data_IF_336206400440
#
_entry.id   IF_336206400440
#
_cell.length_a   1.000
_cell.length_b   1.000
_cell.length_c   1.000
_cell.angle_alpha   90.00
_cell.angle_beta   90.00
_cell.angle_gamma   90.00
#
_symmetry.space_group_name_H-M   'P 1'
#
loop_
_entity.id
_entity.type
_entity.pdbx_description
1 polymer ?
#
# COMPACT_ATOMS: atom_id res chain seq x y z
N UNK A 1 1.75 4.07 -20.94
CA UNK A 1 2.56 3.54 -20.09
C UNK A 1 3.89 2.75 -19.96
N UNK A 2 5.34 3.26 -19.29
CA UNK A 2 6.67 2.38 -19.37
C UNK A 2 6.22 0.92 -19.74
N UNK A 3 6.79 0.45 -20.48
CA UNK A 3 7.16 -0.59 -21.03
C UNK A 3 8.04 -1.79 -19.50
N UNK A 4 7.29 -2.78 -19.10
CA UNK A 4 7.71 -3.31 -17.75
C UNK A 4 8.78 -4.51 -18.16
N UNK A 5 10.05 -4.54 -17.76
CA UNK A 5 11.16 -5.37 -18.12
C UNK A 5 10.60 -6.49 -17.97
N UNK A 6 10.81 -7.56 -18.95
CA UNK A 6 10.87 -8.92 -18.79
C UNK A 6 12.04 -9.69 -18.39
N UNK A 7 12.01 -10.46 -17.10
CA UNK A 7 13.41 -11.28 -16.58
C UNK A 7 13.09 -12.67 -17.07
N UNK A 8 14.31 -13.05 -17.46
CA UNK A 8 14.50 -14.87 -18.39
C UNK A 8 15.48 -15.58 -17.34
N UNK A 9 14.54 -16.37 -16.52
CA UNK A 9 15.14 -17.41 -15.82
C UNK A 9 15.49 -18.53 -16.52
N UNK A 10 16.43 -19.45 -16.81
CA UNK A 10 17.05 -20.82 -17.38
C UNK A 10 17.58 -21.44 -16.53
N UNK A 11 16.50 -22.89 -16.20
CA UNK A 11 16.90 -23.74 -14.95
C UNK A 11 16.94 -24.80 -15.95
N UNK A 12 17.39 -26.45 -15.44
CA UNK A 12 17.34 -27.25 -16.08
C UNK A 12 16.00 -28.17 -16.43
N UNK A 13 14.53 -27.30 -16.18
CA UNK A 13 13.22 -27.69 -16.52
C UNK A 13 12.87 -26.38 -18.04
N UNK A 14 13.93 -25.77 -18.04
CA UNK A 14 13.09 -24.75 -18.95
C UNK A 14 13.22 -23.62 -18.59
N UNK A 15 12.70 -22.27 -19.51
CA UNK A 15 12.93 -20.87 -19.14
C UNK A 15 11.62 -20.74 -18.92
N UNK A 16 11.91 -19.60 -17.46
CA UNK A 16 10.81 -18.88 -16.72
C UNK A 16 10.71 -17.37 -17.56
N UNK A 17 9.42 -16.93 -17.32
CA UNK A 17 9.43 -15.19 -17.64
C UNK A 17 8.81 -15.03 -16.74
N UNK A 18 9.38 -13.39 -15.94
CA UNK A 18 8.70 -12.37 -15.17
C UNK A 18 8.74 -11.31 -15.75
N UNK A 19 7.67 -10.69 -15.07
CA UNK A 19 8.22 -9.03 -15.01
C UNK A 19 8.99 -8.24 -13.98
N UNK A 20 9.46 -7.51 -14.00
CA UNK A 20 10.32 -7.04 -12.77
C UNK A 20 9.66 -7.17 -11.46
N UNK A 21 8.30 -6.86 -11.34
CA UNK A 21 7.91 -6.69 -10.38
C UNK A 21 7.55 -8.30 -9.46
N UNK A 22 6.59 -9.18 -10.52
CA UNK A 22 6.60 -10.69 -10.09
C UNK A 22 7.98 -10.99 -9.49
N UNK A 23 9.05 -10.51 -9.58
CA UNK A 23 10.20 -11.30 -9.50
C UNK A 23 10.69 -10.48 -8.40
N UNK A 24 10.16 -9.14 -7.92
CA UNK A 24 10.36 -8.68 -6.70
C UNK A 24 9.68 -9.52 -5.81
N UNK A 25 8.51 -9.79 -6.24
CA UNK A 25 7.07 -10.43 -5.52
C UNK A 25 7.45 -11.76 -4.80
N UNK A 26 8.76 -12.37 -5.70
CA UNK A 26 9.02 -13.88 -5.23
C UNK A 26 10.04 -13.41 -4.11
N UNK A 27 10.56 -12.31 -3.70
CA UNK A 27 11.64 -11.71 -2.79
C UNK A 27 10.69 -11.08 -1.55
N UNK A 28 9.47 -11.61 -1.76
CA UNK A 28 8.44 -10.39 -0.87
C UNK A 28 8.69 -8.95 -0.53
N UNK A 29 8.72 -8.55 -2.19
CA UNK A 29 8.82 -6.90 -2.32
C UNK A 29 7.51 -6.30 -3.15
N UNK A 30 6.51 -5.85 -1.81
CA UNK A 30 5.42 -4.90 -2.60
C UNK A 30 5.52 -3.78 -2.95
N UNK A 31 5.26 -2.98 -4.20
CA UNK A 31 5.20 -1.32 -4.58
C UNK A 31 3.53 -0.80 -4.45
N UNK A 32 3.29 0.07 -3.45
CA UNK A 32 2.47 0.91 -3.13
C UNK A 32 2.87 2.07 -3.80
N UNK A 33 2.90 2.08 -5.16
CA UNK A 33 3.13 3.46 -5.92
C UNK A 33 2.29 4.08 -7.06
N UNK A 34 2.05 5.43 -6.55
CA UNK A 34 0.92 6.47 -7.49
C UNK A 34 -0.43 6.65 -6.45
N UNK A 35 -1.30 7.02 -7.14
CA UNK A 35 -2.51 7.26 -6.53
C UNK A 35 -3.40 5.84 -5.83
N UNK A 36 -3.32 5.83 -4.29
CA UNK A 36 -4.49 5.37 -3.64
C UNK A 36 -6.20 5.32 -4.43
N UNK A 37 -5.84 4.33 -4.96
CA UNK A 37 -7.46 3.67 -5.46
C UNK A 37 -7.86 2.06 -5.34
N UNK A 38 -9.55 1.90 -5.11
CA UNK A 38 -9.86 0.43 -4.46
C UNK A 38 -9.23 -0.64 -5.29
N UNK A 39 -8.81 -0.15 -6.83
CA UNK A 39 -8.11 -1.10 -7.97
C UNK A 39 -6.83 -1.24 -7.09
N UNK A 40 -6.22 0.00 -7.14
CA UNK A 40 -4.40 -0.01 -6.53
C UNK A 40 -4.56 -0.73 -4.78
N UNK A 41 -5.22 -1.02 -4.25
CA UNK A 41 -5.60 -1.46 -2.73
C UNK A 41 -5.83 -2.98 -3.15
N UNK A 42 -6.54 -3.16 -4.12
CA UNK A 42 -6.83 -4.86 -4.07
C UNK A 42 -5.48 -5.73 -4.74
N UNK A 43 -4.92 -4.61 -5.26
CA UNK A 43 -3.87 -5.64 -5.66
C UNK A 43 -3.03 -5.64 -4.52
N UNK A 44 -2.72 -5.01 -3.61
CA UNK A 44 -1.30 -4.48 -2.81
C UNK A 44 -2.32 -5.62 -1.63
N UNK A 45 -2.93 -5.87 -1.42
CA UNK A 45 -3.97 -6.97 -0.67
C UNK A 45 -4.23 -8.07 -0.87
N UNK A 46 -3.92 -8.33 -1.98
CA UNK A 46 -3.91 -9.48 -2.75
C UNK A 46 -2.90 -9.93 -2.59
N UNK A 47 -1.61 -9.51 -2.70
CA UNK A 47 -0.16 -9.65 -2.90
C UNK A 47 0.38 -10.16 -1.33
N UNK A 48 0.19 -8.81 -0.46
CA UNK A 48 0.07 -9.22 0.79
C UNK A 48 -0.29 -10.65 1.47
N UNK A 49 -1.55 -10.98 1.24
CA UNK A 49 -1.94 -12.18 1.42
C UNK A 49 -1.60 -13.56 0.67
N UNK A 50 -1.42 -13.40 -0.11
CA UNK A 50 -0.44 -14.35 -0.73
C UNK A 50 0.88 -14.75 -0.34
N UNK A 51 1.74 -13.53 0.06
CA UNK A 51 2.86 -13.43 0.85
C UNK A 51 2.82 -14.31 2.19
N UNK A 52 1.89 -14.06 2.68
CA UNK A 52 1.53 -14.71 3.97
C UNK A 52 1.15 -15.72 3.99
N UNK A 53 0.74 -16.02 3.40
CA UNK A 53 0.17 -17.73 3.04
C UNK A 53 1.09 -18.22 2.63
N UNK A 54 2.16 -18.36 1.85
CA UNK A 54 3.19 -18.98 1.05
C UNK A 54 4.03 -18.79 2.35
N UNK A 55 4.35 -17.87 3.56
CA UNK A 55 5.08 -18.23 4.71
C UNK A 55 4.90 -16.88 5.77
N UNK A 56 4.16 -17.32 6.75
CA UNK A 56 4.03 -16.32 7.76
C UNK A 56 4.93 -15.89 8.87
N UNK A 57 5.90 -16.58 8.26
CA UNK A 57 6.70 -15.90 9.55
C UNK A 57 8.38 -15.08 9.03
N UNK A 58 8.04 -14.79 7.39
CA UNK A 58 9.16 -13.90 7.30
C UNK A 58 8.19 -13.01 6.59
N UNK A 59 9.38 -11.90 7.08
CA UNK A 59 8.84 -10.42 7.00
C UNK A 59 8.17 -9.99 5.29
N UNK A 60 7.36 -9.29 5.15
CA UNK A 60 7.07 -8.22 3.99
C UNK A 60 7.58 -7.08 4.02
N UNK A 61 7.76 -7.05 2.55
CA UNK A 61 8.69 -5.10 2.34
C UNK A 61 7.85 -4.62 1.82
N UNK A 62 7.28 -3.57 2.04
CA UNK A 62 6.17 -2.40 1.34
C UNK A 62 7.00 -1.20 0.97
N UNK A 63 7.59 -0.88 -0.19
CA UNK A 63 7.96 0.15 -0.61
C UNK A 63 6.49 1.11 -1.06
N UNK A 64 7.07 2.21 -0.40
CA UNK A 64 5.79 3.71 -0.73
C UNK A 64 6.18 4.37 -1.39
N UNK A 65 5.26 5.13 -2.57
CA UNK A 65 6.17 5.90 -2.71
C UNK A 65 4.15 6.44 -3.49
N UNK A 66 3.58 7.25 -2.84
CA UNK A 66 2.24 7.57 -3.16
C UNK A 66 2.08 9.14 -2.84
N UNK A 67 0.92 9.78 -3.25
CA UNK A 67 0.55 11.00 -3.02
C UNK A 67 -0.64 11.22 -1.98
N UNK A 68 -0.95 9.87 -1.46
CA UNK A 68 -2.34 9.43 -0.87
C UNK A 68 -3.32 9.05 -1.89
N UNK A 69 -4.38 8.98 -1.72
CA UNK A 69 -6.15 8.82 -2.34
C UNK A 69 -6.78 8.67 -1.57
N UNK A 70 -7.58 7.62 -1.54
CA UNK A 70 -9.36 6.91 -1.20
C UNK A 70 -8.60 7.05 0.28
N UNK A 71 -9.36 7.39 1.35
CA UNK A 71 -9.06 6.69 2.70
C UNK A 71 -9.31 5.40 3.04
N UNK A 72 -10.87 4.63 2.75
CA UNK A 72 -11.40 3.60 3.07
C UNK A 72 -10.23 2.60 1.74
N UNK A 73 -10.15 2.63 0.38
CA UNK A 73 -9.18 2.14 0.18
C UNK A 73 -7.97 2.00 1.14
N UNK A 74 -6.70 2.97 1.42
CA UNK A 74 -6.03 2.84 2.37
C UNK A 74 -6.17 1.82 3.52
N UNK A 75 -7.25 2.20 4.15
CA UNK A 75 -7.87 1.37 5.51
C UNK A 75 -7.73 -0.31 5.27
N UNK A 76 -8.14 -0.21 3.99
CA UNK A 76 -8.15 -1.82 3.30
C UNK A 76 -7.11 -2.26 3.95
N UNK A 77 -5.68 -1.72 3.40
CA UNK A 77 -4.23 -2.04 3.03
C UNK A 77 -3.86 -1.89 4.67
N UNK A 78 -4.23 -0.92 4.88
CA UNK A 78 -3.70 -0.97 6.75
C UNK A 78 -4.49 -2.08 7.69
N UNK A 79 -5.33 -2.38 7.80
CA UNK A 79 -6.39 -3.68 8.33
C UNK A 79 -5.40 -5.00 7.87
N UNK A 80 -5.22 -5.32 6.58
CA UNK A 80 -4.45 -6.07 6.06
C UNK A 80 -3.03 -6.35 6.76
N UNK A 81 -2.34 -5.24 6.91
CA UNK A 81 -1.12 -5.58 7.47
C UNK A 81 -1.30 -5.85 8.58
N UNK A 82 -2.29 -5.28 9.61
CA UNK A 82 -2.42 -5.64 10.92
C UNK A 82 -3.07 -7.07 10.99
N UNK A 83 -3.60 -7.56 10.30
CA UNK A 83 -4.48 -8.66 10.18
C UNK A 83 -3.71 -9.78 10.36
N UNK A 84 -2.21 -10.24 9.28
CA UNK A 84 -1.53 -10.93 9.40
C UNK A 84 -0.81 -11.36 10.03
N UNK A 85 0.14 -12.80 10.54
CA UNK A 85 0.85 -12.90 11.26
C UNK A 85 1.87 -12.52 11.10
N UNK A 86 2.65 -12.15 10.04
CA UNK A 86 4.07 -11.80 8.84
C UNK A 86 4.10 -10.29 9.29
N UNK A 87 5.80 -9.68 9.92
CA UNK A 87 6.03 -8.36 9.50
C UNK A 87 5.51 -7.65 8.51
N UNK A 88 4.89 -6.73 8.34
CA UNK A 88 5.08 -5.62 7.29
C UNK A 88 6.67 -4.95 7.63
N UNK A 89 7.59 -4.57 6.85
CA UNK A 89 7.87 -3.63 6.70
C UNK A 89 7.89 -2.60 6.05
N UNK A 90 7.59 -1.39 6.71
CA UNK A 90 7.16 -0.23 5.38
C UNK A 90 8.33 0.67 5.23
N UNK A 91 8.75 0.97 4.00
CA UNK A 91 9.75 1.77 3.40
C UNK A 91 8.88 3.03 2.58
N UNK A 92 9.47 4.15 2.89
CA UNK A 92 9.11 5.70 1.88
C UNK A 92 9.95 5.71 1.08
N UNK A 93 9.66 5.95 -0.14
CA UNK A 93 10.63 6.13 -1.51
C UNK A 93 9.99 7.17 -2.18
N UNK A 94 10.43 8.27 -1.76
CA UNK A 94 9.76 9.46 -2.50
C UNK A 94 9.02 10.67 -1.51
N UNK A 95 7.76 9.87 -1.49
CA UNK A 95 6.58 10.64 -1.01
C UNK A 95 5.58 9.48 -0.20
N UNK A 96 5.43 9.72 1.17
CA UNK A 96 4.87 9.41 1.76
C UNK A 96 3.44 10.27 1.84
N UNK A 97 2.37 10.65 1.05
CA UNK A 97 1.56 12.04 1.38
C UNK A 97 0.32 10.94 1.76
N UNK A 98 -0.85 11.94 2.22
CA UNK A 98 -1.75 11.44 3.36
C UNK A 98 -2.05 10.34 3.98
N UNK A 99 -2.89 9.16 3.02
CA UNK A 99 -2.83 7.88 3.32
C UNK A 99 -1.84 6.81 3.86
N UNK A 100 -0.74 7.46 2.46
CA UNK A 100 0.69 6.59 2.31
C UNK A 100 1.57 7.13 3.35
N UNK A 101 1.30 8.29 3.92
CA UNK A 101 2.25 8.49 5.18
C UNK A 101 1.47 7.56 6.70
N UNK A 102 0.07 7.57 6.45
CA UNK A 102 -0.95 6.63 7.85
C UNK A 102 -0.09 4.80 6.93
N UNK A 103 0.00 4.49 5.85
CA UNK A 103 0.40 3.13 6.03
C UNK A 103 1.59 3.01 5.91
N UNK A 104 2.52 4.31 5.82
CA UNK A 104 4.16 4.05 6.09
C UNK A 104 4.11 3.89 7.74
N UNK A 105 3.55 4.65 8.67
CA UNK A 105 3.20 4.35 10.22
C UNK A 105 2.38 2.83 10.38
N UNK A 106 1.81 2.66 9.72
CA UNK A 106 0.89 1.02 9.60
C UNK A 106 2.14 -0.43 9.87
N UNK A 107 3.64 -0.07 9.39
CA UNK A 107 4.21 -0.88 9.08
C UNK A 107 4.74 -1.67 11.25
N UNK A 108 5.37 -2.78 11.04
CA UNK A 108 5.44 -3.67 12.39
C UNK A 108 7.28 -2.50 12.92
N UNK A 109 6.17 -2.30 14.38
CA UNK A 109 7.29 -1.64 15.17
C UNK A 109 9.19 -1.93 15.12
N UNK A 110 9.91 -0.50 14.85
CA UNK A 110 10.69 -1.08 14.67
C UNK A 110 11.28 -1.26 13.20
N UNK A 111 10.40 -1.47 12.03
CA UNK A 111 10.76 -1.57 10.92
C UNK A 111 10.09 -0.95 10.12
N UNK A 112 9.97 0.28 10.35
CA UNK A 112 9.88 1.49 9.28
C UNK A 112 10.79 2.63 8.80
N UNK A 113 10.76 2.69 7.82
CA UNK A 113 11.99 3.59 7.20
C UNK A 113 11.40 4.48 6.33
N UNK A 114 12.50 5.49 6.16
CA UNK A 114 12.29 6.25 4.78
C UNK A 114 13.90 6.59 4.38
N UNK A 115 13.77 7.12 3.27
CA UNK A 115 14.93 7.31 2.46
C UNK A 115 15.36 8.66 2.50
N UNK A 116 16.85 8.81 2.88
CA UNK A 116 17.26 10.17 3.36
C UNK A 116 16.37 11.60 2.23
N UNK A 117 15.88 11.11 1.36
CA UNK A 117 15.31 12.63 0.46
C UNK A 117 13.97 12.40 0.81
N UNK A 118 13.48 11.57 1.23
CA UNK A 118 11.71 11.41 0.84
C UNK A 118 11.37 12.18 1.81
N UNK A 119 9.97 12.72 1.33
CA UNK A 119 8.94 13.66 2.13
C UNK A 119 8.14 12.34 2.75
N UNK A 120 7.53 12.99 4.18
CA UNK A 120 6.34 12.34 4.94
C UNK A 120 5.70 13.77 4.92
N UNK A 121 3.84 13.74 4.56
CA UNK A 121 3.05 14.62 4.28
C UNK A 121 1.76 14.13 5.22
N UNK A 122 1.29 14.72 6.33
CA UNK A 122 0.12 14.42 6.63
C UNK A 122 -0.67 15.84 6.85
N UNK A 123 -1.99 15.18 6.30
CA UNK A 123 -2.78 16.20 6.35
C UNK A 123 -4.12 15.84 6.79
N UNK A 124 -5.36 16.91 7.55
CA UNK A 124 -6.51 15.99 7.67
C UNK A 124 -7.45 15.65 6.22
N UNK A 125 -8.20 14.55 6.24
CA UNK A 125 -9.42 14.27 5.42
C UNK A 125 -9.99 15.37 4.80
N UNK A 126 -10.02 15.41 3.38
CA UNK A 126 -10.51 16.31 2.57
C UNK A 126 -11.77 15.53 1.70
N UNK A 127 -12.87 15.90 1.53
CA UNK A 127 -13.82 15.43 0.90
C UNK A 127 -15.17 16.43 0.58
N UNK A 128 -15.78 16.03 -0.36
CA UNK A 128 -17.31 16.49 -0.75
C UNK A 128 -18.78 16.43 -1.02
N UNK A 129 -19.12 16.74 -0.05
CA UNK A 129 -20.63 16.09 -0.40
C UNK A 129 -21.49 17.08 -1.02
N UNK A 130 -22.53 16.50 -1.66
CA UNK A 130 -23.56 17.35 -2.24
C UNK A 130 -24.99 16.80 -2.52
N UNK A 131 -26.34 17.08 -2.01
CA UNK A 131 -27.59 16.45 -1.99
C UNK A 131 -28.34 17.01 -1.48
N UNK A 132 -29.26 15.79 -0.47
CA UNK A 132 -30.62 16.83 0.71
C UNK A 132 -30.07 16.96 1.57
N UNK A 133 -30.68 18.23 2.77
CA UNK A 133 -29.44 18.59 3.63
C UNK A 133 -29.33 17.21 4.92
N UNK A 134 -29.91 16.17 4.36
CA UNK A 134 -30.02 15.00 5.44
C UNK A 134 -28.45 14.25 5.06
N UNK A 135 -28.34 14.20 3.81
CA UNK A 135 -27.07 13.31 3.02
C UNK A 135 -26.20 14.34 3.45
N UNK A 136 -26.51 15.24 3.49
CA UNK A 136 -24.99 17.00 3.49
C UNK A 136 -24.91 16.44 5.12
N UNK A 137 -25.57 16.37 5.88
CA UNK A 137 -25.31 15.85 7.60
C UNK A 137 -24.90 14.61 7.88
N UNK A 138 -25.19 13.73 6.89
CA UNK A 138 -24.55 12.38 7.54
C UNK A 138 -23.26 12.07 6.96
N UNK A 139 -23.15 12.86 5.12
CA UNK A 139 -21.67 12.84 4.95
C UNK A 139 -20.48 13.43 5.70
N UNK A 140 -21.21 14.88 6.21
CA UNK A 140 -20.14 15.27 7.00
C UNK A 140 -19.60 15.00 8.29
N UNK A 141 -20.79 14.39 8.83
CA UNK A 141 -20.65 13.53 10.15
C UNK A 141 -19.28 12.51 9.84
N UNK A 142 -19.27 11.22 8.64
CA UNK A 142 -18.95 10.59 8.03
C UNK A 142 -17.68 10.92 8.01
N UNK A 143 -17.39 12.19 6.99
CA UNK A 143 -15.80 13.12 7.29
C UNK A 143 -15.15 13.26 8.74
N UNK A 144 -16.43 14.05 9.77
CA UNK A 144 -15.80 14.09 11.06
C UNK A 144 -15.52 13.03 11.61
N UNK A 145 -16.21 11.81 11.54
CA UNK A 145 -15.16 11.00 11.92
C UNK A 145 -14.00 10.36 11.40
N UNK A 146 -14.04 9.98 10.09
CA UNK A 146 -12.89 9.92 9.72
C UNK A 146 -11.77 10.51 9.97
N UNK A 147 -11.95 11.93 10.28
CA UNK A 147 -10.65 13.16 10.92
C UNK A 147 -10.48 12.30 12.06
N UNK A 148 -10.82 11.79 13.17
CA UNK A 148 -10.48 11.65 14.29
C UNK A 148 -9.54 10.45 14.52
#
# INVERSE_FOLDING_TARGET
MPIIPTIIEKSQRGERFYDIFSKLLEERIIFLSGPITDALANLVIAEILLLASKDPHRDIKLYINTPGGSVTAGLAIYDTIQYIDCDVSTICVGLAGSMGATLLAAGAKGKRFALPNSEILLHQVAGGITGQATEIEIGARQILKIKQ
#
